data_IF_789298253425
#
_entry.id   IF_789298253425
#
_cell.length_a   1.000
_cell.length_b   1.000
_cell.length_c   1.000
_cell.angle_alpha   90.00
_cell.angle_beta   90.00
_cell.angle_gamma   90.00
#
_symmetry.space_group_name_H-M   'P 1'
#
loop_
_entity.id
_entity.type
_entity.pdbx_description
1 polymer ?
#
# COMPACT_ATOMS: atom_id res chain seq x y z
N UNK A 1 10.80 7.87 -5.84
CA UNK A 1 9.08 8.19 -5.06
C UNK A 1 8.84 7.01 -6.64
N UNK A 2 8.06 5.53 -6.05
CA UNK A 2 7.95 4.90 -6.49
C UNK A 2 6.27 4.87 -6.94
N UNK A 3 6.11 4.04 -8.15
CA UNK A 3 4.68 3.97 -7.97
C UNK A 3 4.20 3.08 -8.16
N UNK A 4 3.19 1.79 -7.32
CA UNK A 4 2.89 0.74 -7.41
C UNK A 4 1.15 0.58 -7.81
N UNK A 5 0.90 -0.48 -8.48
CA UNK A 5 -0.61 -1.03 -7.65
C UNK A 5 -0.82 -2.45 -7.13
N UNK A 6 -1.73 -2.38 -6.77
CA UNK A 6 -2.63 -3.84 -6.07
C UNK A 6 -2.54 -4.55 -7.47
N UNK A 7 -2.04 -5.96 -6.92
CA UNK A 7 -1.96 -7.26 -7.70
C UNK A 7 -3.45 -7.34 -7.82
N UNK A 8 -4.36 -7.19 -6.74
CA UNK A 8 -5.48 -7.86 -6.60
C UNK A 8 -6.99 -6.78 -6.84
N UNK A 9 -8.25 -7.18 -7.38
CA UNK A 9 -9.31 -6.02 -7.39
C UNK A 9 -10.12 -5.91 -6.71
N UNK A 10 -10.97 -5.39 -5.83
CA UNK A 10 -12.71 -5.25 -5.37
C UNK A 10 -12.88 -6.83 -5.40
N UNK A 11 -13.06 -7.39 -6.72
CA UNK A 11 -13.82 -8.47 -7.19
C UNK A 11 -12.69 -9.76 -6.85
N UNK A 12 -11.38 -9.48 -6.75
CA UNK A 12 -10.49 -11.08 -6.95
C UNK A 12 -9.23 -10.61 -6.24
N UNK A 13 -9.15 -11.02 -4.75
CA UNK A 13 -8.01 -10.66 -3.18
C UNK A 13 -7.64 -11.51 -3.58
N UNK A 14 -6.36 -11.77 -3.94
CA UNK A 14 -5.36 -12.66 -3.99
C UNK A 14 -4.66 -13.31 -2.97
N UNK A 15 -4.79 -14.40 -2.32
CA UNK A 15 -4.35 -14.71 -0.89
C UNK A 15 -2.93 -15.83 -1.15
N UNK A 16 -2.23 -14.97 -0.68
CA UNK A 16 -0.54 -15.70 -0.61
C UNK A 16 0.17 -15.73 0.88
N UNK A 17 0.86 -16.76 1.21
CA UNK A 17 1.66 -16.78 2.45
C UNK A 17 2.73 -16.60 2.21
N UNK A 18 3.27 -15.57 2.68
CA UNK A 18 4.85 -14.67 2.58
C UNK A 18 5.53 -15.17 3.94
N UNK A 19 7.05 -15.86 3.89
CA UNK A 19 7.36 -15.70 5.11
C UNK A 19 7.75 -14.60 5.95
N UNK A 20 7.64 -14.77 7.52
CA UNK A 20 7.64 -12.78 7.72
C UNK A 20 9.35 -12.52 7.49
N UNK A 21 9.92 -13.51 7.68
CA UNK A 21 11.63 -13.18 7.27
C UNK A 21 12.00 -12.10 5.74
N UNK A 22 11.39 -12.35 4.92
CA UNK A 22 10.89 -11.47 3.81
C UNK A 22 10.37 -10.36 3.86
N UNK A 23 9.59 -10.03 4.81
CA UNK A 23 9.07 -8.60 4.59
C UNK A 23 10.30 -7.31 5.31
N UNK A 24 11.08 -6.85 4.28
CA UNK A 24 12.08 -5.86 4.45
C UNK A 24 11.61 -4.76 5.16
N UNK A 25 10.75 -3.96 5.18
CA UNK A 25 10.49 -2.84 6.05
C UNK A 25 8.83 -2.42 5.38
N UNK A 26 8.34 -1.90 6.91
CA UNK A 26 7.09 -0.94 6.22
C UNK A 26 7.36 0.28 5.74
N UNK A 27 6.36 0.61 4.77
CA UNK A 27 6.46 1.62 4.05
C UNK A 27 5.03 2.32 3.92
N UNK A 28 5.40 3.31 3.95
CA UNK A 28 4.02 4.29 4.20
C UNK A 28 3.53 4.67 2.43
N UNK A 29 2.23 4.16 2.06
CA UNK A 29 1.66 4.57 0.73
C UNK A 29 0.80 5.87 0.73
N UNK A 30 0.99 6.11 0.00
CA UNK A 30 0.76 7.68 -0.38
C UNK A 30 -0.73 7.48 -1.92
N UNK A 31 -2.01 8.00 -1.48
CA UNK A 31 -3.12 8.00 -2.82
C UNK A 31 -2.46 8.40 -3.70
N UNK A 32 -2.06 7.88 -5.08
CA UNK A 32 -2.10 8.49 -6.20
C UNK A 32 -3.62 9.27 -6.71
N UNK A 33 -3.90 10.73 -6.45
CA UNK A 33 -4.87 11.15 -6.83
C UNK A 33 -5.13 11.41 -8.62
N UNK A 34 -6.42 11.71 -9.05
CA UNK A 34 -6.38 11.78 -10.30
C UNK A 34 -7.17 13.19 -10.54
N UNK A 35 -7.52 13.65 -11.35
CA UNK A 35 -8.67 14.99 -11.32
C UNK A 35 -9.91 14.81 -10.95
N UNK A 36 -10.24 15.27 -9.97
CA UNK A 36 -11.98 15.11 -9.59
C UNK A 36 -12.02 15.27 -8.01
N UNK A 37 -13.26 15.38 -7.42
CA UNK A 37 -13.33 15.11 -5.68
C UNK A 37 -13.55 13.72 -5.47
N UNK A 38 -12.99 13.45 -4.10
CA UNK A 38 -12.90 12.17 -3.72
C UNK A 38 -14.24 11.82 -3.43
N UNK A 39 -14.90 10.57 -3.67
CA UNK A 39 -16.36 10.31 -3.54
C UNK A 39 -16.76 10.28 -1.61
N UNK A 40 -17.58 10.57 -1.68
CA UNK A 40 -18.18 10.23 0.17
C UNK A 40 -18.00 9.27 0.67
N UNK A 41 -17.96 8.41 -0.31
CA UNK A 41 -18.27 6.95 0.25
C UNK A 41 -16.96 6.43 0.59
N UNK A 42 -15.83 7.12 -0.12
CA UNK A 42 -14.33 6.71 0.61
C UNK A 42 -13.86 7.11 1.83
N UNK A 43 -13.87 6.12 2.98
CA UNK A 43 -13.26 6.85 3.94
C UNK A 43 -12.12 5.75 4.11
N UNK A 44 -11.39 6.07 5.49
CA UNK A 44 -10.06 5.56 5.92
C UNK A 44 -9.80 4.14 6.18
N UNK A 45 -11.13 3.51 5.83
CA UNK A 45 -10.99 1.71 5.86
C UNK A 45 -11.26 1.08 4.39
N UNK A 46 -11.80 1.26 3.52
CA UNK A 46 -11.81 1.20 1.95
C UNK A 46 -10.42 1.83 1.24
N UNK A 47 -10.58 2.70 1.40
CA UNK A 47 -9.60 3.62 0.62
C UNK A 47 -7.82 2.40 -0.08
N UNK A 48 -7.82 1.99 0.61
CA UNK A 48 -6.71 0.83 0.29
C UNK A 48 -7.32 -0.24 -1.40
N UNK A 49 -8.71 -0.51 -1.07
CA UNK A 49 -9.30 -1.11 -1.80
C UNK A 49 -10.12 -0.50 -2.90
N UNK A 50 -10.73 1.01 -2.93
CA UNK A 50 -10.77 1.64 -4.06
C UNK A 50 -9.78 2.38 -4.74
N UNK A 51 -8.32 2.78 -4.35
CA UNK A 51 -7.48 3.28 -5.33
C UNK A 51 -6.88 2.16 -6.08
N UNK A 52 -6.27 3.08 -7.64
CA UNK A 52 -5.56 1.71 -8.50
C UNK A 52 -4.05 1.78 -8.19
N UNK A 53 -3.50 2.97 -7.47
CA UNK A 53 -2.25 3.10 -7.81
C UNK A 53 -1.90 3.83 -6.36
N UNK A 54 -0.82 4.19 -6.02
CA UNK A 54 0.00 4.71 -4.84
C UNK A 54 1.39 4.70 -4.83
N UNK A 55 1.97 5.93 -4.16
CA UNK A 55 2.98 6.16 -4.18
C UNK A 55 3.75 5.09 -3.05
N UNK A 56 4.74 4.79 -3.41
CA UNK A 56 5.55 4.46 -1.99
C UNK A 56 6.81 5.45 -1.76
N UNK A 57 7.20 6.13 -0.65
CA UNK A 57 8.17 5.93 -0.12
C UNK A 57 9.21 5.66 0.49
N UNK A 58 10.08 5.14 -0.01
CA UNK A 58 11.15 4.33 0.50
C UNK A 58 11.93 5.61 1.84
N UNK A 59 11.96 6.82 1.89
CA UNK A 59 12.46 7.20 2.67
C UNK A 59 11.67 7.79 3.80
N UNK A 60 10.90 7.83 4.08
CA UNK A 60 9.56 8.01 5.13
C UNK A 60 10.44 7.31 6.54
N UNK A 61 10.38 6.16 6.25
CA UNK A 61 10.71 4.96 6.87
C UNK A 61 11.88 5.03 7.50
N UNK A 62 12.72 5.79 8.10
CA UNK A 62 14.22 6.20 8.22
C UNK A 62 14.43 5.28 8.83
N UNK A 63 13.43 4.54 10.49
CA UNK A 63 13.91 4.36 11.53
C UNK A 63 13.46 2.94 11.62
N UNK A 64 12.63 2.27 10.15
CA UNK A 64 12.49 0.70 10.03
C UNK A 64 13.55 -0.10 9.47
N UNK A 65 14.71 0.22 9.96
CA UNK A 65 16.20 -0.38 9.09
C UNK A 65 16.10 -1.66 9.22
N UNK A 66 15.29 -2.66 9.95
CA UNK A 66 15.85 -4.09 10.30
C UNK A 66 14.21 -4.79 9.45
N UNK A 67 14.68 -5.75 9.10
CA UNK A 67 14.04 -6.72 8.35
C UNK A 67 12.99 -7.55 10.01
N UNK A 68 12.19 -8.09 9.96
CA UNK A 68 11.21 -8.20 11.29
C UNK A 68 11.91 -9.92 11.00
N UNK A 69 12.48 -9.57 12.36
CA UNK A 69 13.44 -10.91 12.95
C UNK A 69 12.94 -11.10 14.72
N UNK A 70 12.66 -12.15 14.40
CA UNK A 70 11.77 -12.79 16.04
C UNK A 70 13.45 -12.35 17.12
#
# INVERSE_FOLDING_TARGET
>A
MWTIKPEGTRNYRPVQVIPLKSIARGAHLLLKYGVGFLPEYITYTNFLDEFEAFFINSYIDQHCHEFLSN
#
